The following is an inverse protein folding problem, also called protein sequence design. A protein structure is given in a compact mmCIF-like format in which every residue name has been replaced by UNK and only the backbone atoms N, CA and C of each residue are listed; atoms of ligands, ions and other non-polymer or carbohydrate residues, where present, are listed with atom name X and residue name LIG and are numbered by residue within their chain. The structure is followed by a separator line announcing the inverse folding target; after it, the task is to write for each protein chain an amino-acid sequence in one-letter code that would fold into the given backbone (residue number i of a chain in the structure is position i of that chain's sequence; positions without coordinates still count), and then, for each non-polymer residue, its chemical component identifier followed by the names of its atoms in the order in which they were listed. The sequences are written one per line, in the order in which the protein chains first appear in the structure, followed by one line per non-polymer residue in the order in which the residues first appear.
data_IF_279426390181
#
_entry.id   IF_279426390181
#
_cell.length_a   1.000
_cell.length_b   1.000
_cell.length_c   1.000
_cell.angle_alpha   90.00
_cell.angle_beta   90.00
_cell.angle_gamma   90.00
#
_symmetry.space_group_name_H-M   'P 1'
#
loop_
_entity.id
_entity.type
_entity.pdbx_description
1 polymer ?
#
# COMPACT_ATOMS: atom_id res chain seq x y z
N UNK A 1 -9.20 -2.94 -5.95
CA UNK A 1 -8.86 -1.48 -5.87
C UNK A 1 -7.51 -1.59 -6.93
N UNK A 2 -7.85 -0.19 -7.92
CA UNK A 2 -6.98 -0.25 -9.13
C UNK A 2 -6.12 0.97 -8.96
N UNK A 3 -5.33 0.73 -9.13
CA UNK A 3 -3.64 1.64 -8.79
C UNK A 3 -3.14 2.27 -10.22
N UNK A 4 -3.49 3.76 -10.29
CA UNK A 4 -3.33 4.48 -11.42
C UNK A 4 -2.25 4.49 -12.31
N UNK A 5 -1.04 3.79 -11.25
CA UNK A 5 0.32 3.91 -11.86
C UNK A 5 1.31 2.87 -11.03
N UNK A 6 2.51 2.79 -11.46
CA UNK A 6 3.47 1.58 -10.59
C UNK A 6 4.36 2.45 -9.85
N UNK A 7 3.85 3.65 -9.54
CA UNK A 7 5.01 4.39 -8.58
C UNK A 7 5.05 3.86 -7.13
N UNK A 8 6.12 4.18 -6.55
CA UNK A 8 6.36 3.53 -4.94
C UNK A 8 5.46 4.14 -4.05
N UNK A 9 4.66 5.17 -4.09
CA UNK A 9 3.70 5.98 -3.00
C UNK A 9 2.34 5.16 -3.25
N UNK A 10 2.03 5.00 -4.41
CA UNK A 10 1.06 3.80 -4.88
C UNK A 10 1.08 2.38 -4.11
N UNK A 11 2.34 1.69 -5.11
CA UNK A 11 2.11 0.60 -4.34
C UNK A 11 2.42 0.54 -2.75
N UNK A 12 3.07 1.31 -1.95
CA UNK A 12 3.45 1.30 -0.18
C UNK A 12 2.26 1.72 0.06
N UNK A 13 0.78 2.52 -0.37
CA UNK A 13 -0.48 2.46 0.08
C UNK A 13 -0.82 1.56 -0.10
N UNK A 14 -1.35 0.72 -1.05
CA UNK A 14 -2.28 -0.32 -1.62
C UNK A 14 -1.64 -1.13 -0.07
N UNK A 15 -0.11 -1.68 0.00
CA UNK A 15 0.10 -2.21 0.78
C UNK A 15 -0.15 -2.13 2.68
N UNK A 16 -0.49 -0.93 2.85
CA UNK A 16 -0.83 -0.22 4.13
C UNK A 16 -2.31 -0.77 3.89
N UNK A 17 -2.75 -0.13 3.40
CA UNK A 17 -4.63 -0.74 3.32
C UNK A 17 -4.72 -2.15 3.01
N UNK A 18 -4.09 -2.62 2.52
CA UNK A 18 -4.12 -4.04 2.50
C UNK A 18 -3.58 -4.90 4.32
N UNK A 19 -3.15 -4.68 4.72
CA UNK A 19 -2.76 -4.46 6.17
C UNK A 19 -3.54 -3.80 6.85
N UNK A 20 -4.28 -2.68 6.76
CA UNK A 20 -5.76 -2.95 7.51
C UNK A 20 -7.02 -3.48 7.30
N UNK A 21 -7.11 -3.71 5.92
CA UNK A 21 -8.08 -4.79 5.70
C UNK A 21 -7.92 -5.75 5.89
N UNK A 22 -6.75 -6.67 6.32
CA UNK A 22 -6.58 -7.68 6.68
C UNK A 22 -6.06 -7.64 8.51
N UNK A 23 -6.60 -6.81 9.17
CA UNK A 23 -6.78 -6.75 10.47
C UNK A 23 -5.27 -6.64 10.92
N UNK A 24 -3.71 -6.74 10.07
CA UNK A 24 -2.70 -7.33 10.66
C UNK A 24 -1.88 -7.09 9.64
N UNK A 25 0.03 -7.44 9.99
CA UNK A 25 0.76 -6.72 9.54
C UNK A 25 1.62 -8.17 9.28
N UNK A 26 1.94 -9.18 7.74
CA UNK A 26 2.30 -10.64 7.95
C UNK A 26 3.64 -9.86 7.93
N UNK A 27 4.31 -10.98 8.61
CA UNK A 27 5.89 -11.02 8.89
C UNK A 27 6.87 -11.04 7.68
N UNK A 28 6.04 -11.41 6.49
CA UNK A 28 7.22 -11.24 5.27
C UNK A 28 6.32 -10.56 4.26
N UNK A 29 6.69 -9.85 3.55
CA UNK A 29 5.95 -9.52 1.59
C UNK A 29 7.15 -9.73 1.14
N UNK A 30 6.66 -11.00 0.00
CA UNK A 30 7.52 -10.96 -1.38
C UNK A 30 7.26 -10.30 -2.34
N UNK A 31 8.15 -9.89 -3.03
CA UNK A 31 7.74 -9.25 -4.17
C UNK A 31 8.44 -9.73 -5.71
N UNK A 32 7.65 -9.79 -6.46
CA UNK A 32 8.36 -9.94 -8.06
C UNK A 32 9.16 -9.54 -8.63
N UNK A 33 10.85 -9.06 -7.63
CA UNK A 33 11.45 -8.19 -8.52
C UNK A 33 10.63 -7.19 -9.25
N UNK A 34 9.85 -5.83 -8.67
CA UNK A 34 9.81 -4.64 -9.37
C UNK A 34 11.01 -3.41 -9.76
N UNK A 35 10.96 -2.73 -10.76
CA UNK A 35 11.70 -1.83 -10.68
C UNK A 35 11.71 -0.75 -9.58
N UNK A 36 10.47 -0.65 -8.91
CA UNK A 36 9.64 0.35 -8.14
C UNK A 36 10.47 0.16 -6.89
N UNK A 37 10.35 -1.22 -6.84
CA UNK A 37 11.09 -1.94 -4.95
C UNK A 37 12.07 -2.13 -4.58
N UNK A 38 12.95 -2.92 -5.98
CA UNK A 38 14.35 -2.52 -6.38
C UNK A 38 15.09 -1.94 -7.44
N UNK A 39 15.93 -0.71 -6.39
CA UNK A 39 16.42 0.15 -7.46
C UNK A 39 17.84 -0.50 -8.27
N UNK A 40 17.98 -1.54 -7.92
CA UNK A 40 19.34 -2.22 -8.45
C UNK A 40 20.31 -2.98 -7.24
N UNK A 41 21.25 -3.40 -7.88
CA UNK A 41 22.10 -4.43 -6.25
C UNK A 41 23.49 -3.89 -6.04
N UNK A 42 23.56 -3.84 -4.54
CA UNK A 42 25.43 -4.05 -4.19
C UNK A 42 26.29 -4.64 -4.58
N UNK A 43 27.72 -4.07 -4.35
CA UNK A 43 28.87 -4.92 -4.72
C UNK A 43 28.94 -6.70 -4.88
N UNK A 44 27.92 -6.71 -3.11
CA UNK A 44 28.07 -8.43 -3.44
C UNK A 44 26.33 -8.84 -3.71
N UNK A 45 26.10 -8.26 -4.65
CA UNK A 45 24.76 -8.97 -5.28
C UNK A 45 23.48 -8.60 -4.58
N UNK A 46 23.48 -8.16 -3.58
CA UNK A 46 22.37 -7.62 -2.35
C UNK A 46 21.20 -6.31 -3.32
N UNK A 47 20.06 -6.56 -3.10
CA UNK A 47 18.93 -5.56 -3.51
C UNK A 47 19.27 -4.44 -2.57
N UNK A 48 19.40 -3.44 -3.63
CA UNK A 48 19.20 -2.26 -3.08
C UNK A 48 17.58 -1.33 -3.10
N UNK A 49 17.07 -1.60 -2.00
CA UNK A 49 15.97 -1.11 -1.67
C UNK A 49 15.32 -0.24 -1.92
N UNK A 50 13.89 0.21 -2.37
CA UNK A 50 13.56 1.82 -2.55
C UNK A 50 13.52 2.13 -1.07
N UNK A 51 13.84 2.95 -0.63
CA UNK A 51 14.15 3.81 0.89
C UNK A 51 12.77 4.01 1.32
N UNK A 52 11.93 4.34 0.60
CA UNK A 52 10.50 4.38 0.96
C UNK A 52 9.93 3.09 1.64
N UNK A 53 9.68 2.04 1.41
CA UNK A 53 9.13 0.80 1.15
C UNK A 53 10.39 0.20 2.09
N UNK A 54 11.46 0.87 2.69
CA UNK A 54 12.47 -0.39 3.42
C UNK A 54 11.67 0.34 4.98
N UNK A 55 11.70 2.01 4.78
CA UNK A 55 11.11 2.99 5.65
C UNK A 55 10.03 2.25 6.34
N UNK A 56 8.53 1.46 5.43
CA UNK A 56 7.48 1.43 5.87
C UNK A 56 7.71 -0.55 6.16
N UNK A 57 8.81 -0.87 5.82
CA UNK A 57 9.10 -2.37 6.39
C UNK A 57 9.68 -1.82 7.80
N UNK A 58 10.67 -1.15 8.44
CA UNK A 58 10.73 -1.05 9.40
C UNK A 58 9.90 -0.79 10.47
N UNK A 59 9.23 0.49 10.20
CA UNK A 59 8.03 1.43 10.84
C UNK A 59 6.81 -0.19 11.30
N UNK A 60 6.46 -0.60 10.85
CA UNK A 60 5.21 -1.84 10.75
C UNK A 60 5.84 -3.14 11.25
N UNK A 61 7.83 -3.28 10.77
CA UNK A 61 8.23 -4.16 11.47
C UNK A 61 8.23 -5.93 10.67
N UNK A 62 8.27 -5.74 9.12
CA UNK A 62 8.23 -6.71 8.60
C UNK A 62 9.13 -6.98 7.53
N UNK A 63 8.99 -8.40 7.30
CA UNK A 63 10.68 -8.26 5.88
C UNK A 63 10.29 -8.08 4.49
N UNK A 64 10.65 -7.26 3.79
CA UNK A 64 10.76 -7.79 2.27
C UNK A 64 11.85 -8.32 1.87
N UNK A 65 10.95 -9.51 0.95
CA UNK A 65 11.60 -10.27 0.10
C UNK A 65 11.78 -10.24 -1.09
N UNK A 66 12.82 -10.86 -1.93
CA UNK A 66 12.15 -10.97 -3.47
C UNK A 66 12.05 -12.49 -3.81
N UNK A 67 10.85 -13.08 -4.59
CA UNK A 67 10.77 -14.09 -5.64
C UNK A 67 12.54 -13.92 -6.14
N UNK A 68 12.87 -15.81 -5.04
CA UNK A 68 14.17 -15.99 -6.18
C UNK A 68 13.85 -16.57 -7.17
N UNK A 69 14.71 -16.13 -8.07
CA UNK A 69 15.09 -16.33 -9.42
C UNK A 69 14.86 -17.50 -10.36
N UNK A 70 15.11 -18.85 -9.24
CA UNK A 70 14.79 -19.93 -9.67
C UNK A 70 13.54 -20.64 -8.82
N UNK A 71 12.45 -20.02 -8.66
CA UNK A 71 11.46 -20.31 -7.59
C UNK A 71 10.39 -20.30 -8.36
N UNK A 72 10.09 -20.88 -9.74
CA UNK A 72 9.47 -20.73 -10.49
C UNK A 72 7.64 -20.95 -10.04
N UNK A 73 7.73 -21.80 -8.90
CA UNK A 73 5.97 -21.85 -8.49
C UNK A 73 5.63 -20.55 -7.22
N UNK A 74 6.65 -19.55 -7.12
CA UNK A 74 6.29 -18.45 -6.51
C UNK A 74 5.93 -17.67 -7.42
N UNK A 75 6.80 -17.41 -8.71
CA UNK A 75 5.98 -16.51 -9.72
C UNK A 75 5.06 -17.07 -10.31
N UNK A 76 4.78 -18.06 -10.23
CA UNK A 76 3.75 -18.84 -10.90
C UNK A 76 2.15 -18.53 -10.15
N UNK A 77 2.66 -18.40 -8.75
CA UNK A 77 1.84 -18.15 -7.86
C UNK A 77 0.73 -16.46 -8.42
N UNK A 78 1.71 -15.70 -8.30
CA UNK A 78 1.40 -14.63 -8.69
C UNK A 78 0.85 -13.99 -9.90
N UNK A 79 1.25 -15.12 -11.11
CA UNK A 79 0.87 -14.67 -12.21
C UNK A 79 -0.19 -15.58 -12.81
N UNK A 80 -0.73 -16.35 -11.86
CA UNK A 80 -2.34 -17.56 -11.99
C UNK A 80 -2.92 -16.88 -11.43
N UNK A 81 -2.51 -15.85 -9.95
CA UNK A 81 -3.73 -14.69 -9.95
C UNK A 81 -3.81 -13.73 -10.24
N UNK A 82 -3.12 -13.11 -10.65
CA UNK A 82 -2.96 -11.91 -11.95
C UNK A 82 -4.13 -12.40 -12.93
N UNK A 83 -3.78 -13.61 -13.56
CA UNK A 83 -4.32 -14.48 -14.92
C UNK A 83 -5.99 -14.65 -14.45
N UNK A 84 -5.93 -14.96 -13.34
CA UNK A 84 -7.29 -15.80 -12.61
C UNK A 84 -8.19 -14.45 -12.30
N UNK A 85 -7.61 -13.38 -11.80
CA UNK A 85 -8.66 -11.81 -11.63
C UNK A 85 -8.75 -11.59 -13.32
N UNK A 86 -8.23 -11.07 -13.84
CA UNK A 86 -8.63 -10.94 -15.24
C UNK A 86 -9.35 -11.71 -16.02
N UNK A 87 -9.62 -13.03 -15.63
CA UNK A 87 -10.68 -13.69 -16.44
C UNK A 87 -11.75 -13.99 -15.63
N UNK A 88 -11.94 -13.81 -14.13
CA UNK A 88 -12.85 -13.60 -13.26
C UNK A 88 -13.88 -12.68 -13.25
N UNK A 89 -12.79 -11.80 -13.15
CA UNK A 89 -13.28 -10.35 -13.07
C UNK A 89 -13.58 -9.62 -13.72
N UNK A 90 -12.70 -8.96 -14.24
CA UNK A 90 -12.36 -8.01 -15.36
C UNK A 90 -13.23 -8.65 -17.10
N UNK A 91 -13.20 -10.12 -17.30
CA UNK A 91 -13.63 -10.50 -18.58
C UNK A 91 -15.63 -10.80 -18.41
N UNK A 92 -15.54 -11.04 -17.42
CA UNK A 92 -17.21 -11.14 -16.87
C UNK A 92 -17.83 -10.92 -16.27
N UNK A 93 -17.44 -9.11 -15.88
CA UNK A 93 -18.16 -7.86 -15.74
C UNK A 93 -18.27 -6.96 -17.03
N UNK A 94 -19.06 -6.42 -17.05
CA UNK A 94 -19.23 -5.06 -17.68
C UNK A 94 -19.25 -3.87 -16.84
N UNK A 95 -18.36 -2.94 -17.58
CA UNK A 95 -18.55 -1.57 -16.94
C UNK A 95 -18.85 -0.15 -17.92
N UNK A 96 -19.88 0.33 -17.56
CA UNK A 96 -20.35 1.28 -18.39
C UNK A 96 -19.35 2.31 -18.29
N UNK A 97 -19.11 2.62 -16.91
CA UNK A 97 -18.14 3.71 -16.72
C UNK A 97 -17.03 3.24 -15.61
N UNK A 98 -15.98 3.08 -15.70
CA UNK A 98 -14.86 2.57 -14.81
C UNK A 98 -14.85 3.40 -13.55
N UNK A 99 -15.01 4.70 -13.40
CA UNK A 99 -14.77 5.34 -12.02
C UNK A 99 -15.74 4.50 -11.25
N UNK A 100 -17.06 5.05 -11.99
CA UNK A 100 -18.80 4.49 -10.31
C UNK A 100 -18.84 2.68 -10.49
N UNK A 101 -18.75 2.29 -11.49
CA UNK A 101 -19.28 1.24 -11.86
C UNK A 101 -18.09 -0.23 -11.15
N UNK A 102 -17.00 0.20 -11.56
CA UNK A 102 -16.03 -0.79 -10.89
C UNK A 102 -15.57 -1.05 -9.51
N UNK A 103 -15.78 0.06 -8.49
CA UNK A 103 -15.07 -0.28 -7.25
C UNK A 103 -16.99 -0.80 -6.56
N UNK A 104 -17.71 -0.65 -7.05
CA UNK A 104 -18.72 -1.51 -6.57
C UNK A 104 -19.18 -3.06 -6.70
N UNK A 105 -18.62 -3.20 -8.19
CA UNK A 105 -18.87 -4.58 -8.72
C UNK A 105 -17.47 -5.57 -8.13
N UNK A 106 -16.51 -4.55 -8.02
CA UNK A 106 -15.11 -5.46 -7.59
C UNK A 106 -15.01 -5.66 -5.79
N UNK A 107 -16.28 -4.96 -5.05
CA UNK A 107 -16.58 -5.13 -3.54
C UNK A 107 -17.53 -6.20 -3.48
N UNK A 108 -18.37 -6.36 -4.02
CA UNK A 108 -19.14 -7.77 -4.08
C UNK A 108 -18.59 -8.96 -4.91
N UNK A 109 -17.76 -8.88 -6.24
CA UNK A 109 -16.78 -10.19 -6.30
C UNK A 109 -16.13 -10.03 -5.51
N UNK A 110 -15.20 -9.71 -4.54
CA UNK A 110 -14.24 -9.98 -3.36
C UNK A 110 -14.99 -11.02 -2.43
N UNK A 111 -15.82 -10.44 -2.05
CA UNK A 111 -17.53 -10.80 -0.70
C UNK A 111 -17.09 -12.31 -1.17
N UNK A 112 -17.84 -12.21 -2.51
CA UNK A 112 -18.65 -13.66 -3.14
C UNK A 112 -16.97 -14.75 -2.88
N UNK A 113 -16.13 -14.14 -3.69
CA UNK A 113 -14.94 -14.60 -3.47
C UNK A 113 -13.98 -15.11 -2.14
N UNK A 114 -14.07 -14.37 -1.17
CA UNK A 114 -13.52 -14.69 0.15
C UNK A 114 -14.58 -14.90 0.84
N UNK A 115 -15.30 -14.40 0.81
CA UNK A 115 -16.18 -15.30 1.68
C UNK A 115 -17.04 -16.30 1.75
N UNK A 116 -17.83 -16.78 0.67
CA UNK A 116 -18.70 -17.68 -0.07
C UNK A 116 -17.75 -18.82 -1.04
N UNK A 117 -16.64 -18.90 -1.45
CA UNK A 117 -15.80 -19.83 -2.28
C UNK A 117 -14.92 -20.24 -1.57
N UNK A 118 -14.79 -21.65 -1.86
CA UNK A 118 -13.63 -22.56 -1.11
C UNK A 118 -12.58 -22.12 -2.16
N UNK A 119 -11.17 -21.72 -1.80
CA UNK A 119 -10.37 -21.54 -2.99
C UNK A 119 -9.93 -22.70 -3.33
N UNK A 120 -9.35 -23.17 -4.83
CA UNK A 120 -9.18 -24.14 -5.86
C UNK A 120 -8.15 -25.05 -4.76
N UNK A 121 -7.20 -23.55 -4.53
CA UNK A 121 -5.54 -24.68 -3.79
C UNK A 121 -5.89 -25.43 -2.26
N UNK A 122 -6.63 -24.12 -1.26
CA UNK A 122 -6.37 -25.09 -0.35
C UNK A 122 -8.10 -25.63 0.40
N UNK A 123 -9.03 -25.53 -1.13
CA UNK A 123 -10.06 -25.79 -0.37
C UNK A 123 -10.88 -25.52 0.77
N UNK A 124 -10.55 -24.47 1.16
CA UNK A 124 -10.79 -23.58 2.29
C UNK A 124 -11.13 -22.25 1.74
N UNK A 125 -12.81 -21.51 2.44
CA UNK A 125 -12.77 -20.20 2.49
C UNK A 125 -11.70 -19.30 3.01
N UNK A 126 -11.41 -18.54 2.01
CA UNK A 126 -9.95 -17.29 2.42
C UNK A 126 -10.60 -16.66 3.64
N UNK A 127 -11.65 -16.07 3.94
CA UNK A 127 -12.05 -15.36 5.27
C UNK A 127 -12.01 -16.53 6.31
N UNK A 128 -12.28 -18.00 6.55
CA UNK A 128 -12.02 -19.11 7.59
C UNK A 128 -10.39 -18.87 7.91
N UNK A 129 -9.75 -19.07 6.69
CA UNK A 129 -8.50 -18.91 6.33
C UNK A 129 -7.61 -18.14 7.26
N UNK A 130 -8.13 -16.83 6.72
CA UNK A 130 -7.59 -15.70 7.25
C UNK A 130 -7.94 -15.63 9.15
N UNK A 131 -8.56 -15.91 9.70
CA UNK A 131 -9.16 -16.59 10.92
C UNK A 131 -7.51 -17.02 11.50
N UNK A 132 -7.18 -17.89 11.48
CA UNK A 132 -5.87 -18.97 11.45
C UNK A 132 -4.71 -18.04 11.43
N UNK A 133 -4.50 -17.36 10.41
CA UNK A 133 -3.20 -16.21 9.85
C UNK A 133 -3.14 -15.06 10.94
N UNK A 134 -4.40 -14.44 11.26
CA UNK A 134 -4.08 -13.26 11.86
C UNK A 134 -3.91 -13.36 13.05
N UNK A 135 -3.62 -14.55 13.82
CA UNK A 135 -2.62 -15.15 15.02
C UNK A 135 -1.30 -15.05 15.23
N UNK A 136 -1.07 -14.89 13.63
CA UNK A 136 0.72 -15.02 13.34
C UNK A 136 1.14 -13.67 13.04
N UNK A 137 -0.03 -12.76 12.49
CA UNK A 137 0.06 -11.37 11.96
C UNK A 137 0.63 -10.36 13.28
N UNK A 138 1.35 -9.09 13.19
CA UNK A 138 1.66 -8.61 14.09
C UNK A 138 0.05 -6.93 13.87
N UNK A 139 0.17 -6.75 15.29
CA UNK A 139 -0.26 -5.66 15.03
C UNK A 139 -0.63 -4.33 14.30
N UNK A 140 -1.03 -4.03 14.23
CA UNK A 140 -0.62 -2.33 13.26
C UNK A 140 -0.39 -0.93 13.86
N UNK A 141 1.01 -1.00 13.82
CA UNK A 141 1.51 0.14 14.34
C UNK A 141 1.04 1.57 14.27
N UNK A 142 0.32 1.66 12.84
CA UNK A 142 -0.13 2.79 13.30
C UNK A 142 -1.10 2.84 11.60
N UNK A 143 -2.23 3.56 11.90
CA UNK A 143 -3.34 3.40 11.06
C UNK A 143 -2.58 4.22 9.54
N UNK A 144 -3.03 3.62 8.29
CA UNK A 144 -2.92 3.70 7.04
C UNK A 144 -3.20 5.21 6.63
N UNK A 145 -4.33 5.73 7.54
CA UNK A 145 -4.53 7.14 6.95
C UNK A 145 -3.37 8.39 8.06
N UNK A 146 -2.89 7.66 9.19
CA UNK A 146 -2.42 8.28 9.89
C UNK A 146 -0.72 8.45 9.86
N UNK A 147 -0.08 7.15 8.43
CA UNK A 147 1.19 7.06 8.22
C UNK A 147 1.81 7.91 7.23
N UNK A 148 2.67 8.85 7.14
CA UNK A 148 2.79 9.83 6.29
C UNK A 148 3.98 9.21 5.32
N UNK A 149 4.17 8.43 4.73
CA UNK A 149 5.14 8.01 3.03
C UNK A 149 6.72 8.94 3.57
N UNK A 150 8.07 8.61 3.86
CA UNK A 150 8.80 9.54 3.66
C UNK A 150 9.67 9.92 2.61
N UNK A 151 10.12 10.83 1.98
CA UNK A 151 10.36 10.70 1.21
C UNK A 151 11.53 12.15 1.27
N UNK A 152 13.30 11.71 0.99
CA UNK A 152 14.04 12.87 1.53
C UNK A 152 14.26 13.69 0.08
N UNK A 153 14.18 15.35 0.27
CA UNK A 153 13.49 16.24 -0.01
C UNK A 153 15.01 17.53 0.15
N UNK A 154 15.15 18.26 -0.67
CA UNK A 154 16.56 19.92 -0.50
C UNK A 154 15.29 20.87 -1.03
N UNK A 155 15.41 21.73 -0.07
CA UNK A 155 14.89 23.29 0.24
C UNK A 155 15.65 23.88 -0.93
N UNK A 156 14.96 24.34 -2.01
CA UNK A 156 15.77 24.59 -3.21
C UNK A 156 16.27 26.12 -2.70
N UNK A 157 16.57 27.03 -3.29
CA UNK A 157 17.19 28.63 -3.07
C UNK A 157 16.31 29.47 -3.22
N UNK A 158 14.83 29.20 -3.90
CA UNK A 158 13.63 30.28 -4.08
C UNK A 158 12.79 29.38 -2.70
N UNK A 159 13.02 28.88 -1.39
CA UNK A 159 12.46 28.11 -0.42
C UNK A 159 11.41 27.69 -0.87
N UNK A 160 11.73 26.80 -2.02
CA UNK A 160 10.63 25.61 -2.49
C UNK A 160 10.96 24.54 -2.54
N UNK A 161 10.22 23.71 -2.14
CA UNK A 161 10.12 21.21 -2.23
C UNK A 161 9.37 21.21 -3.57
N UNK A 162 9.92 20.63 -4.37
CA UNK A 162 9.44 20.34 -5.54
C UNK A 162 9.05 18.86 -5.34
N UNK A 163 7.84 18.47 -5.30
CA UNK A 163 7.15 17.22 -5.41
C UNK A 163 6.25 16.80 -6.49
N UNK A 164 6.30 15.79 -7.09
CA UNK A 164 5.45 15.29 -8.20
C UNK A 164 5.00 16.95 -9.16
N UNK A 165 5.77 17.09 -9.12
CA UNK A 165 5.05 18.56 -10.00
C UNK A 165 4.34 19.93 -9.10
N UNK A 166 4.75 19.73 -7.92
CA UNK A 166 3.77 20.54 -6.87
C UNK A 166 5.05 21.34 -6.31
N UNK A 167 5.09 22.50 -6.04
CA UNK A 167 5.96 23.36 -5.16
C UNK A 167 5.02 23.55 -3.84
N UNK A 168 6.31 23.31 -2.81
CA UNK A 168 5.32 23.39 -1.62
C UNK A 168 6.47 24.45 -1.38
N UNK A 169 6.03 25.42 -0.34
CA UNK A 169 6.64 27.04 0.24
C UNK A 169 7.22 26.81 1.65
N UNK A 170 8.75 26.94 1.46
CA UNK A 170 9.06 26.66 2.92
C UNK A 170 9.46 28.01 3.68
N UNK A 171 10.02 28.32 4.62
CA UNK A 171 10.89 29.38 5.54
C UNK A 171 11.81 29.76 4.51
N UNK A 172 11.72 31.15 4.60
CA UNK A 172 13.41 31.99 3.81
C UNK A 172 14.55 31.09 4.50
N UNK A 173 14.57 31.00 5.45
CA UNK A 173 15.83 30.73 5.85
C UNK A 173 16.05 29.03 5.80
N UNK A 174 15.09 28.48 5.71
CA UNK A 174 15.35 26.68 5.05
C UNK A 174 15.86 26.42 3.74
N UNK A 175 16.21 27.71 3.17
CA UNK A 175 16.88 27.52 2.04
C UNK A 175 18.61 27.06 1.81
N UNK A 176 18.89 25.58 0.87
CA UNK A 176 19.55 24.78 1.15
C UNK A 176 19.74 23.71 2.29
N UNK A 177 18.70 23.74 2.87
CA UNK A 177 18.65 22.68 3.86
C UNK A 177 17.83 21.06 3.82
N UNK A 178 18.87 20.11 3.63
CA UNK A 178 17.52 18.56 3.53
C UNK A 178 16.50 19.18 4.83
N UNK A 179 15.51 18.20 3.86
CA UNK A 179 14.53 18.31 4.28
C UNK A 179 13.61 16.66 4.14
N UNK A 180 12.55 16.08 4.86
CA UNK A 180 12.16 15.26 4.76
C UNK A 180 10.15 15.46 4.68
N UNK A 181 9.89 15.21 3.41
CA UNK A 181 8.51 15.08 3.01
C UNK A 181 8.19 13.72 3.36
N UNK A 182 6.86 13.75 4.37
CA UNK A 182 5.58 13.27 4.50
C UNK A 182 5.01 12.90 4.01
N UNK A 183 4.25 12.35 3.26
CA UNK A 183 2.98 12.40 2.50
C UNK A 183 2.11 11.30 2.89
N UNK A 184 0.52 12.47 3.62
CA UNK A 184 -0.44 11.67 3.85
C UNK A 184 -1.11 11.63 2.65
N UNK A 185 -2.51 11.15 3.12
CA UNK A 185 -3.32 10.78 2.26
C UNK A 185 -4.01 12.28 1.84
N UNK A 186 -3.87 12.87 2.80
CA UNK A 186 -5.08 14.33 2.89
C UNK A 186 -3.91 15.56 2.42
N UNK A 187 -2.45 15.37 3.13
CA UNK A 187 -1.33 16.45 3.37
C UNK A 187 -0.40 16.28 3.15
N UNK A 188 0.44 17.03 2.91
CA UNK A 188 2.52 16.63 2.62
C UNK A 188 2.60 17.53 4.05
N UNK A 189 3.44 17.25 4.80
CA UNK A 189 4.46 17.72 6.07
C UNK A 189 5.68 17.63 5.42
N UNK A 190 6.41 19.09 5.72
CA UNK A 190 8.18 19.11 5.28
C UNK A 190 8.39 19.13 6.48
N UNK A 191 9.78 18.86 6.76
CA UNK A 191 10.54 19.09 8.09
C UNK A 191 11.65 19.41 7.38
N UNK A 192 12.61 19.97 7.91
CA UNK A 192 13.69 20.32 8.03
C UNK A 192 14.90 19.43 9.03
N UNK A 193 15.80 19.29 8.57
CA UNK A 193 16.78 18.78 9.42
C UNK A 193 17.46 19.36 10.35
N UNK A 194 16.97 19.64 11.31
CA UNK A 194 17.49 20.37 13.01
C UNK A 194 16.50 21.30 13.35
N UNK A 195 15.80 21.15 14.77
CA UNK A 195 14.86 21.94 15.29
C UNK A 195 14.87 23.80 15.05
N UNK A 196 15.45 23.97 14.14
CA UNK A 196 15.74 25.59 13.73
C UNK A 196 14.11 26.00 13.15
N UNK A 197 13.64 24.90 12.13
CA UNK A 197 12.22 25.04 11.23
C UNK A 197 11.31 24.31 12.16
N UNK A 198 9.94 25.56 11.88
CA UNK A 198 8.37 24.26 12.04
C UNK A 198 8.28 23.36 11.19
N UNK A 199 7.98 22.20 11.02
CA UNK A 199 6.76 21.64 9.99
C UNK A 199 6.06 22.17 9.13
N UNK A 200 6.02 22.68 8.37
CA UNK A 200 4.92 23.14 7.34
C UNK A 200 3.97 21.58 6.79
N UNK A 201 2.85 21.98 7.05
CA UNK A 201 1.97 21.31 6.73
C UNK A 201 1.24 21.98 5.58
N UNK A 202 0.76 21.25 4.28
CA UNK A 202 0.42 21.40 3.30
C UNK A 202 -1.34 20.77 2.98
N UNK A 203 -2.17 21.31 2.24
CA UNK A 203 -3.07 20.16 2.47
C UNK A 203 -2.54 20.10 0.23
N UNK A 204 -3.07 18.39 0.44
CA UNK A 204 -2.58 18.28 -0.82
C UNK A 204 -3.87 18.60 -2.07
N UNK A 205 -3.16 19.03 -3.01
CA UNK A 205 -4.61 19.50 -3.82
C UNK A 205 -5.46 18.20 -4.45
N UNK A 206 -6.53 18.32 -4.25
CA UNK A 206 -7.35 17.40 -4.64
C UNK A 206 -7.22 16.70 -6.06
N UNK A 207 -7.50 17.37 -7.31
CA UNK A 207 -6.77 17.13 -8.69
C UNK A 207 -5.57 16.50 -8.67
N UNK A 208 -4.34 16.16 -7.73
CA UNK A 208 -3.43 15.47 -7.63
C UNK A 208 -3.64 14.77 -6.74
N UNK A 209 -4.82 14.17 -6.02
CA UNK A 209 -4.72 12.89 -5.62
C UNK A 209 -4.73 11.59 -6.18
N UNK A 210 -4.13 10.57 -5.80
CA UNK A 210 -4.18 9.26 -6.93
C UNK A 210 -5.70 8.91 -6.65
N UNK A 211 -5.94 8.42 -7.35
CA UNK A 211 -7.60 7.88 -7.46
C UNK A 211 -7.76 6.79 -6.09
N UNK A 212 -6.53 6.31 -5.84
CA UNK A 212 -6.35 5.13 -5.14
C UNK A 212 -6.45 6.06 -3.61
N UNK A 213 -6.54 7.30 -3.44
CA UNK A 213 -6.25 7.95 -2.27
C UNK A 213 -7.80 8.84 -1.68
N UNK A 214 -8.55 8.65 -2.76
CA UNK A 214 -9.84 9.23 -2.90
C UNK A 214 -11.03 8.08 -2.42
N UNK A 215 -10.57 6.77 -2.71
CA UNK A 215 -11.20 5.35 -2.38
C UNK A 215 -10.68 4.90 -0.68
N UNK A 216 -11.04 6.01 0.18
CA UNK A 216 -11.42 5.54 1.56
C UNK A 216 -12.95 4.47 1.73
N UNK A 217 -13.31 4.33 0.63
CA UNK A 217 -14.67 3.74 0.27
C UNK A 217 -14.47 2.12 0.95
N UNK A 218 -12.97 1.73 0.54
CA UNK A 218 -12.72 0.31 1.68
C UNK A 218 -12.88 0.38 2.89
N UNK A 219 -12.76 1.38 3.84
CA UNK A 219 -13.23 1.91 5.11
C UNK A 219 -15.24 1.37 5.49
N UNK A 220 -15.61 1.58 4.36
CA UNK A 220 -17.10 1.31 4.34
C UNK A 220 -17.54 -0.49 3.78
N UNK A 221 -16.68 -1.59 3.77
CA UNK A 221 -16.24 -3.10 3.60
C UNK A 221 -17.20 -3.59 5.10
N UNK A 222 -18.12 -4.28 5.32
CA UNK A 222 -18.54 -4.29 6.44
C UNK A 222 -17.04 -5.32 7.46
N UNK A 223 -17.01 -5.39 8.10
CA UNK A 223 -15.73 -5.86 9.08
C UNK A 223 -16.18 -7.27 9.12
N UNK A 224 -15.47 -8.40 8.96
CA UNK A 224 -16.06 -9.71 9.20
C UNK A 224 -16.74 -9.83 10.34
N UNK A 225 -18.41 -10.77 9.61
CA UNK A 225 -18.99 -10.58 11.67
C UNK A 225 -17.74 -11.49 12.31
N UNK A 226 -18.06 -10.75 13.43
CA UNK A 226 -17.58 -11.58 14.73
C UNK A 226 -17.86 -13.11 14.44
N UNK A 227 -16.68 -13.97 15.59
CA UNK A 227 -17.08 -15.14 15.59
C UNK A 227 -18.86 -15.35 16.26
N UNK A 228 -19.26 -16.27 15.44
CA UNK A 228 -20.48 -16.86 15.84
C UNK A 228 -19.91 -17.66 17.18
N UNK A 229 -20.77 -17.64 18.15
CA UNK A 229 -20.22 -17.35 19.74
C UNK A 229 -21.17 -19.57 19.67
N UNK A 230 -20.74 -20.46 19.14
CA UNK A 230 -21.36 -21.89 19.18
C UNK A 230 -21.08 -22.40 20.91
N UNK A 231 -22.67 -22.08 21.33
CA UNK A 231 -23.01 -22.24 22.54
C UNK A 231 -23.60 -23.99 21.96
N UNK A 232 -22.32 -24.84 23.01
CA UNK A 232 -22.32 -26.36 23.19
C UNK A 232 -23.58 -26.07 23.98
N UNK A 233 -24.72 -26.60 23.84
CA UNK A 233 -25.56 -27.49 24.72
C UNK A 233 -25.83 -28.93 24.96
#
# INVERSE_FOLDING_TARGET
MSVPDERIESLARTLLLAFEHSEGVPLRVVFDNPKTVVLGRDEHGRPRWNQTLAQVAIDYGLTIELCSPRSPQQKGAVENLVGWVKRSFFRAHRFADLEHDLPGQLVEWLLTVNEERPSRATKIIPAERLIAEKERMKPLAVSPADYGLRFPVQVGPTALVEFQRIRYAMPAGACGIPATLFLYPDRVRITTAGSRFEARTHAFPESARPAIWRASALSSLPHSPAPVSVSTS
#
